data_IF_177973428701
#
_entry.id   IF_177973428701
#
_cell.length_a   1.000
_cell.length_b   1.000
_cell.length_c   1.000
_cell.angle_alpha   90.00
_cell.angle_beta   90.00
_cell.angle_gamma   90.00
#
_symmetry.space_group_name_H-M   'P 1'
#
loop_
_entity.id
_entity.type
_entity.pdbx_description
1 polymer ?
#
# COMPACT_ATOMS: atom_id res chain seq x y z
N UNK A 1 -60.33 -31.02 -31.82
CA UNK A 1 -59.47 -30.68 -30.84
C UNK A 1 -59.96 -29.34 -31.48
N UNK A 2 -60.44 -28.25 -30.13
CA UNK A 2 -61.02 -27.29 -30.89
C UNK A 2 -59.89 -26.07 -31.36
N UNK A 3 -59.47 -25.32 -32.71
CA UNK A 3 -58.61 -24.64 -32.98
C UNK A 3 -58.61 -23.14 -31.87
N UNK A 4 -60.12 -22.95 -31.58
CA UNK A 4 -59.97 -22.08 -30.47
C UNK A 4 -59.48 -22.59 -29.30
N UNK A 5 -59.06 -23.45 -28.49
CA UNK A 5 -58.54 -24.04 -27.41
C UNK A 5 -57.05 -24.06 -27.70
N UNK A 6 -56.56 -24.60 -28.83
CA UNK A 6 -55.37 -24.57 -28.74
C UNK A 6 -55.16 -23.25 -28.92
N UNK A 7 -54.99 -22.36 -29.64
CA UNK A 7 -54.77 -20.83 -29.87
C UNK A 7 -54.59 -20.60 -28.33
N UNK A 8 -55.73 -20.54 -27.14
CA UNK A 8 -56.00 -19.99 -26.05
C UNK A 8 -54.22 -20.50 -25.08
N UNK A 9 -54.43 -21.68 -24.61
CA UNK A 9 -53.57 -22.49 -24.68
C UNK A 9 -51.69 -21.54 -25.19
N UNK A 10 -51.59 -21.76 -25.94
CA UNK A 10 -50.32 -21.28 -26.88
C UNK A 10 -50.38 -19.76 -25.92
N UNK A 11 -51.46 -18.96 -25.88
CA UNK A 11 -51.05 -17.62 -25.35
C UNK A 11 -50.88 -17.65 -24.08
N UNK A 12 -51.26 -18.43 -23.44
CA UNK A 12 -50.78 -18.48 -21.98
C UNK A 12 -49.91 -19.21 -21.65
N UNK A 13 -48.60 -19.76 -22.27
CA UNK A 13 -47.34 -20.19 -22.16
C UNK A 13 -46.61 -19.36 -22.67
N UNK A 14 -46.91 -18.90 -23.62
CA UNK A 14 -46.26 -17.69 -23.87
C UNK A 14 -46.11 -16.40 -22.80
N UNK A 15 -47.13 -15.80 -22.52
CA UNK A 15 -47.21 -15.13 -20.97
C UNK A 15 -46.66 -15.79 -19.98
N UNK A 16 -46.88 -16.77 -19.62
CA UNK A 16 -45.74 -17.61 -18.51
C UNK A 16 -44.35 -17.64 -19.33
N UNK A 17 -43.57 -18.13 -20.25
CA UNK A 17 -42.72 -17.98 -20.37
C UNK A 17 -41.88 -16.63 -20.69
N UNK A 18 -42.66 -15.47 -21.07
CA UNK A 18 -42.40 -14.21 -20.62
C UNK A 18 -42.19 -13.41 -19.31
N UNK A 19 -42.78 -13.82 -18.56
CA UNK A 19 -43.15 -14.08 -17.00
C UNK A 19 -41.93 -14.57 -16.17
N UNK A 20 -41.55 -15.89 -16.68
CA UNK A 20 -40.91 -16.68 -16.45
C UNK A 20 -38.96 -15.83 -16.84
N UNK A 21 -38.88 -15.45 -17.80
CA UNK A 21 -37.98 -14.51 -18.42
C UNK A 21 -37.44 -13.58 -17.85
N UNK A 22 -38.78 -12.94 -17.01
CA UNK A 22 -38.01 -11.87 -16.23
C UNK A 22 -37.94 -12.01 -15.02
N UNK A 23 -37.26 -12.83 -14.46
CA UNK A 23 -36.49 -13.78 -13.11
C UNK A 23 -35.51 -12.69 -13.06
N UNK A 24 -35.19 -11.78 -12.76
CA UNK A 24 -34.25 -10.43 -12.12
C UNK A 24 -33.30 -11.21 -11.82
N UNK A 25 -31.73 -11.04 -12.53
CA UNK A 25 -30.53 -10.92 -12.54
C UNK A 25 -30.39 -10.35 -10.81
N UNK A 26 -30.74 -10.30 -9.99
CA UNK A 26 -30.41 -10.03 -8.46
C UNK A 26 -29.08 -10.14 -8.45
N UNK A 27 -27.91 -9.03 -9.00
CA UNK A 27 -26.75 -9.11 -8.25
C UNK A 27 -26.75 -8.87 -7.17
N UNK A 28 -26.68 -9.83 -6.35
CA UNK A 28 -26.46 -9.86 -5.16
C UNK A 28 -25.17 -9.19 -4.75
N UNK A 29 -24.68 -7.97 -4.10
CA UNK A 29 -23.02 -7.48 -3.72
C UNK A 29 -22.93 -8.89 -2.41
N UNK A 30 -21.38 -8.98 -2.30
CA UNK A 30 -21.46 -9.27 -1.33
C UNK A 30 -20.97 -8.18 -0.43
N UNK A 31 -21.20 -8.52 0.76
CA UNK A 31 -20.58 -7.12 1.53
C UNK A 31 -19.11 -6.74 2.05
N UNK A 32 -18.42 -5.57 1.82
CA UNK A 32 -17.08 -5.43 2.19
C UNK A 32 -16.71 -5.34 3.47
N UNK A 33 -15.71 -5.22 3.39
CA UNK A 33 -14.96 -4.46 5.46
C UNK A 33 -13.73 -4.12 5.43
N UNK A 34 -13.49 -2.43 5.48
CA UNK A 34 -12.18 -1.94 5.69
C UNK A 34 -11.49 -2.18 7.17
N UNK A 35 -10.36 -2.37 7.48
CA UNK A 35 -9.78 -2.50 8.57
C UNK A 35 -8.54 -1.63 8.82
N UNK A 36 -8.20 -0.34 9.69
CA UNK A 36 -7.17 0.85 9.59
C UNK A 36 -6.32 -0.61 10.13
N UNK A 37 -5.26 -0.67 9.86
CA UNK A 37 -4.18 -1.74 10.38
C UNK A 37 -3.19 -0.59 11.22
N UNK A 38 -2.93 -1.19 12.35
CA UNK A 38 -2.30 -0.64 13.98
C UNK A 38 -2.95 -0.06 14.69
N UNK A 39 -1.82 0.00 15.96
CA UNK A 39 -2.56 0.87 17.16
C UNK A 39 -2.88 2.06 17.46
N UNK A 40 -3.04 2.95 17.07
CA UNK A 40 -3.61 4.18 16.57
C UNK A 40 -2.87 5.41 17.48
N UNK A 41 -1.38 4.98 16.65
CA UNK A 41 0.17 5.99 16.92
C UNK A 41 0.65 5.56 15.95
N UNK A 42 1.34 6.48 14.92
CA UNK A 42 2.84 6.41 14.54
C UNK A 42 3.26 7.65 14.42
N UNK A 43 4.88 7.66 14.21
CA UNK A 43 5.61 8.99 13.60
C UNK A 43 5.31 9.46 12.66
N UNK A 44 5.85 10.75 12.22
CA UNK A 44 5.56 11.76 11.30
C UNK A 44 6.30 10.82 10.20
N UNK A 45 5.45 11.27 8.63
CA UNK A 45 5.35 11.27 7.55
C UNK A 45 5.68 8.80 7.51
N UNK A 46 4.82 8.51 8.48
CA UNK A 46 4.62 7.29 8.88
C UNK A 46 3.36 6.88 7.82
N UNK A 47 3.35 5.67 7.08
CA UNK A 47 2.30 5.37 6.53
C UNK A 47 0.71 4.52 7.32
N UNK A 48 -0.20 4.64 7.05
CA UNK A 48 -1.15 3.73 7.75
C UNK A 48 -1.76 2.50 6.55
N UNK A 49 -1.56 1.56 7.35
CA UNK A 49 -2.24 0.28 6.72
C UNK A 49 -3.77 0.39 6.59
N UNK A 50 -4.01 0.02 5.06
CA UNK A 50 -5.69 -0.48 5.07
C UNK A 50 -5.80 -1.66 4.48
N UNK A 51 -6.65 -2.24 5.24
CA UNK A 51 -7.11 -3.79 4.55
C UNK A 51 -8.65 -3.68 4.14
N UNK A 52 -8.79 -4.42 2.82
CA UNK A 52 -10.01 -4.24 2.31
C UNK A 52 -10.57 -5.91 2.45
N UNK A 53 -11.51 -6.28 2.65
CA UNK A 53 -11.40 -7.89 2.46
C UNK A 53 -13.48 -7.96 2.57
N UNK A 54 -14.18 -8.93 1.79
CA UNK A 54 -15.08 -9.17 1.97
C UNK A 54 -15.80 -9.66 3.39
N UNK A 55 -17.07 -10.07 3.53
CA UNK A 55 -17.37 -10.11 5.07
C UNK A 55 -16.62 -11.45 5.69
N UNK A 56 -16.48 -12.28 4.73
CA UNK A 56 -15.75 -13.65 4.99
C UNK A 56 -14.29 -13.59 4.98
N UNK A 57 -13.73 -12.08 5.40
CA UNK A 57 -12.46 -11.88 5.46
C UNK A 57 -11.15 -12.38 4.18
N UNK A 58 -11.49 -12.16 2.60
CA UNK A 58 -11.28 -12.71 1.73
C UNK A 58 -10.84 -11.27 1.23
N UNK A 59 -9.28 -11.32 0.67
CA UNK A 59 -8.55 -10.12 0.49
C UNK A 59 -9.31 -9.63 -0.77
N UNK A 60 -9.95 -8.28 -1.05
CA UNK A 60 -10.28 -7.66 -1.98
C UNK A 60 -9.31 -6.91 -3.22
N UNK A 61 -8.50 -7.48 -3.92
CA UNK A 61 -7.42 -6.81 -4.36
C UNK A 61 -8.04 -5.99 -6.13
N UNK A 62 -7.13 -5.15 -5.98
CA UNK A 62 -7.41 -3.88 -7.17
C UNK A 62 -8.86 -3.15 -7.20
N UNK A 63 -8.76 -2.77 -5.50
CA UNK A 63 -9.89 -2.07 -5.44
C UNK A 63 -9.53 -0.42 -4.65
N UNK A 64 -10.32 0.32 -5.47
CA UNK A 64 -9.47 2.36 -4.74
C UNK A 64 -10.27 2.32 -3.67
N UNK A 65 -9.62 2.53 -2.73
CA UNK A 65 -10.37 3.13 -1.41
C UNK A 65 -10.12 4.72 -1.46
N UNK A 66 -10.96 5.36 -0.97
CA UNK A 66 -10.62 7.13 -0.49
C UNK A 66 -10.25 6.74 1.29
N UNK A 67 -9.17 7.94 1.11
CA UNK A 67 -8.74 8.19 2.80
C UNK A 67 -8.86 9.41 2.68
N UNK A 68 -9.77 10.05 3.94
CA UNK A 68 -9.79 11.46 4.01
C UNK A 68 -9.01 11.40 5.94
N UNK A 69 -8.09 12.08 5.76
CA UNK A 69 -7.77 12.38 7.57
C UNK A 69 -7.74 14.10 8.06
N UNK A 70 -8.47 14.10 9.10
CA UNK A 70 -8.90 15.45 9.28
C UNK A 70 -7.66 16.19 10.75
N UNK A 71 -7.49 17.04 10.85
CA UNK A 71 -6.92 17.50 12.12
C UNK A 71 -7.93 17.97 13.50
N UNK A 72 -8.21 18.28 14.79
CA UNK A 72 -8.91 18.36 15.61
C UNK A 72 -9.54 19.64 15.20
N UNK A 73 -9.69 20.13 14.54
CA UNK A 73 -10.80 21.44 13.86
C UNK A 73 -11.16 21.09 12.67
N UNK A 74 -11.22 19.73 12.36
CA UNK A 74 -12.02 19.41 11.00
C UNK A 74 -11.23 19.64 10.12
N UNK A 75 -10.40 20.39 9.71
CA UNK A 75 -9.58 20.49 8.02
C UNK A 75 -8.99 19.31 7.82
N UNK A 76 -9.46 18.77 6.44
CA UNK A 76 -8.60 18.12 5.93
C UNK A 76 -7.00 18.33 5.68
N UNK A 77 -6.35 17.33 5.77
CA UNK A 77 -4.85 17.60 6.05
C UNK A 77 -4.40 16.36 4.97
N UNK A 78 -5.24 15.31 4.84
CA UNK A 78 -4.88 14.63 3.49
C UNK A 78 -6.19 13.94 3.24
N UNK A 79 -5.90 13.97 1.67
CA UNK A 79 -7.22 13.56 0.74
C UNK A 79 -6.52 12.70 -0.28
N UNK A 80 -6.75 11.61 -0.20
CA UNK A 80 -5.72 10.79 -1.06
C UNK A 80 -7.04 9.08 -1.69
N UNK A 81 -6.75 8.80 -3.01
CA UNK A 81 -7.23 7.34 -3.28
C UNK A 81 -5.78 6.55 -3.29
N UNK A 82 -6.19 5.39 -2.97
CA UNK A 82 -5.07 4.28 -2.94
C UNK A 82 -6.01 2.71 -3.52
N UNK A 83 -4.91 2.08 -4.15
CA UNK A 83 -5.60 0.75 -4.83
C UNK A 83 -4.78 -0.29 -3.77
N UNK A 84 -5.81 -1.15 -3.71
CA UNK A 84 -5.53 -2.59 -2.81
C UNK A 84 -4.36 -3.62 -3.72
N UNK A 85 -3.53 -4.37 -3.11
CA UNK A 85 -3.00 -5.03 -3.98
C UNK A 85 -3.33 -6.42 -3.71
N UNK A 86 -2.35 -7.43 -4.05
CA UNK A 86 -2.99 -9.21 -4.10
C UNK A 86 -3.30 -9.70 -3.06
N UNK A 87 -3.14 -9.01 -1.76
CA UNK A 87 -3.08 -9.28 -0.41
C UNK A 87 -4.72 -8.19 0.19
N UNK A 88 -5.16 -7.68 -0.59
CA UNK A 88 -6.46 -6.78 -0.26
C UNK A 88 -5.47 -5.49 1.08
N UNK A 89 -4.13 -5.45 0.95
CA UNK A 89 -3.82 -4.33 1.67
C UNK A 89 -3.26 -2.85 0.44
N UNK A 90 -3.55 -2.01 1.26
CA UNK A 90 -2.51 -0.80 0.55
C UNK A 90 -2.11 0.30 1.74
N UNK A 91 -0.93 0.76 1.91
CA UNK A 91 -0.58 1.67 2.89
C UNK A 91 -0.96 3.11 2.11
N UNK A 92 -0.94 4.10 2.95
CA UNK A 92 -1.16 5.90 2.52
C UNK A 92 -0.79 6.68 3.89
N UNK A 93 1.02 6.84 2.93
CA UNK A 93 1.77 7.97 3.65
C UNK A 93 1.32 9.28 4.22
N UNK A 94 1.56 9.67 5.04
CA UNK A 94 1.27 10.70 5.48
C UNK A 94 1.82 11.85 6.04
N UNK A 95 2.64 12.08 4.58
CA UNK A 95 3.76 13.04 4.10
C UNK A 95 3.55 14.57 4.70
N UNK A 96 4.20 15.36 5.26
CA UNK A 96 3.96 16.74 5.79
C UNK A 96 2.82 17.17 6.63
N UNK A 97 2.14 15.43 7.53
CA UNK A 97 1.56 16.09 8.45
C UNK A 97 2.38 16.09 9.96
N UNK A 98 1.73 16.92 10.38
CA UNK A 98 2.61 17.26 11.87
C UNK A 98 2.39 16.20 13.10
N UNK A 99 2.71 16.15 13.82
CA UNK A 99 2.86 15.95 15.20
C UNK A 99 1.22 16.47 15.71
N UNK A 100 0.06 15.52 16.16
CA UNK A 100 -1.14 15.95 16.61
C UNK A 100 -2.05 14.59 16.80
N UNK A 101 -3.48 15.20 17.22
CA UNK A 101 -4.67 14.48 17.42
C UNK A 101 -5.23 14.33 16.09
N UNK A 102 -5.62 13.23 15.16
CA UNK A 102 -6.52 13.47 13.71
C UNK A 102 -7.63 12.21 13.77
N UNK A 103 -8.17 12.57 12.90
CA UNK A 103 -9.41 11.46 12.78
C UNK A 103 -9.48 11.09 11.23
N UNK A 104 -9.35 9.80 11.08
CA UNK A 104 -8.76 8.68 9.93
C UNK A 104 -10.11 8.25 9.40
N UNK A 105 -10.72 8.57 8.60
CA UNK A 105 -12.35 8.23 7.69
C UNK A 105 -11.42 7.41 6.22
N UNK A 106 -12.07 6.16 6.56
CA UNK A 106 -11.59 5.30 4.59
C UNK A 106 -12.86 4.82 4.25
N UNK A 107 -12.99 5.24 3.29
CA UNK A 107 -14.16 4.53 2.33
C UNK A 107 -13.89 3.32 1.01
N UNK A 108 -14.72 2.88 0.61
CA UNK A 108 -14.98 2.56 -0.41
C UNK A 108 -16.42 2.22 -0.56
N UNK A 109 -16.36 3.17 -2.00
CA UNK A 109 -17.27 3.02 -2.14
C UNK A 109 -18.10 2.07 -2.97
N UNK A 110 -17.99 0.84 -2.81
CA UNK A 110 -18.53 -0.38 -3.40
C UNK A 110 -18.06 -0.82 -5.20
N UNK A 111 -18.67 -1.91 -5.49
CA UNK A 111 -18.49 -2.04 -7.25
C UNK A 111 -19.90 -2.93 -7.30
N UNK A 112 -19.82 -3.33 -8.93
CA UNK A 112 -20.73 -4.04 -9.21
C UNK A 112 -20.90 -5.65 -8.20
N UNK A 113 -19.88 -5.85 -7.26
CA UNK A 113 -19.59 -7.19 -6.99
C UNK A 113 -19.53 -6.92 -5.24
N UNK A 114 -19.03 -5.52 -4.87
CA UNK A 114 -19.23 -5.45 -3.28
C UNK A 114 -19.83 -4.58 -3.26
N UNK A 115 -20.85 -4.30 -1.93
CA UNK A 115 -21.64 -3.32 -1.36
C UNK A 115 -20.40 -2.24 -0.63
N UNK A 116 -20.77 -0.65 -0.48
CA UNK A 116 -19.67 0.25 -0.01
C UNK A 116 -19.70 -0.07 1.55
N UNK A 117 -17.82 0.39 1.82
CA UNK A 117 -17.97 0.20 3.49
C UNK A 117 -17.37 1.53 3.48
N UNK A 118 -17.60 1.75 5.19
CA UNK A 118 -16.49 3.12 5.90
C UNK A 118 -15.97 3.01 6.95
N UNK A 119 -15.07 3.18 7.48
CA UNK A 119 -14.19 3.13 8.78
C UNK A 119 -13.81 4.10 9.19
N UNK A 120 -13.77 4.69 10.67
CA UNK A 120 -12.87 5.75 10.92
C UNK A 120 -12.14 5.28 12.50
N UNK A 121 -11.31 6.12 12.57
CA UNK A 121 -10.03 5.56 13.46
C UNK A 121 -9.22 7.11 13.79
N UNK A 122 -8.81 7.58 15.34
CA UNK A 122 -8.54 8.27 15.72
C UNK A 122 -6.94 7.85 16.04
N UNK A 123 -5.66 8.73 14.83
CA UNK A 123 -4.19 8.66 15.03
C UNK A 123 -3.91 9.39 15.36
N UNK A 124 -3.25 9.03 16.44
CA UNK A 124 -1.67 9.86 17.05
C UNK A 124 -0.70 10.15 15.90
N UNK A 125 -0.43 11.33 15.74
CA UNK A 125 1.21 11.50 14.95
C UNK A 125 1.96 11.63 15.88
N UNK A 126 2.97 11.41 16.26
CA UNK A 126 4.41 11.42 17.00
C UNK A 126 5.31 11.92 16.22
N UNK A 127 6.03 13.06 17.11
CA UNK A 127 7.11 13.86 16.65
C UNK A 127 8.35 12.87 16.52
N UNK A 128 9.18 13.35 14.90
CA UNK A 128 10.00 12.75 14.65
C UNK A 128 9.90 11.66 13.41
N UNK A 129 10.57 11.01 13.18
CA UNK A 129 10.58 9.52 12.54
C UNK A 129 11.07 8.52 13.47
N UNK A 130 10.36 7.30 12.99
CA UNK A 130 11.25 6.03 13.86
C UNK A 130 11.06 5.08 12.81
N UNK A 131 12.21 4.48 12.92
CA UNK A 131 12.08 2.76 12.08
C UNK A 131 11.05 1.60 13.04
N UNK A 132 10.57 1.62 14.28
CA UNK A 132 9.69 0.81 14.75
C UNK A 132 8.10 1.30 13.98
N UNK A 133 7.80 1.80 12.82
CA UNK A 133 6.54 2.32 12.62
C UNK A 133 5.99 1.14 11.49
N UNK A 134 5.30 0.88 11.42
CA UNK A 134 4.59 -0.69 10.72
C UNK A 134 4.78 -0.26 9.20
N UNK A 135 5.30 -1.00 8.65
CA UNK A 135 5.69 -0.72 6.70
C UNK A 135 4.68 -0.98 6.15
N UNK A 136 3.75 -0.49 4.76
CA UNK A 136 2.80 -1.37 4.05
C UNK A 136 3.17 -1.07 2.80
N UNK A 137 2.56 -1.72 2.15
CA UNK A 137 2.79 -1.91 0.39
C UNK A 137 2.39 -0.29 -0.02
N UNK A 138 2.96 0.93 -0.79
CA UNK A 138 2.39 2.09 -0.96
C UNK A 138 2.20 1.86 -2.37
N UNK A 139 0.90 2.78 -2.71
CA UNK A 139 0.30 2.47 -4.30
C UNK A 139 1.27 3.51 -4.33
N UNK A 140 2.10 3.52 -5.45
CA UNK A 140 2.81 5.14 -5.78
C UNK A 140 1.85 5.84 -6.71
N UNK A 141 0.82 5.35 -7.60
CA UNK A 141 -0.64 5.92 -8.45
C UNK A 141 -1.94 6.77 -7.59
N UNK A 142 -1.15 7.00 -6.24
CA UNK A 142 -2.10 7.82 -5.22
C UNK A 142 -1.78 8.93 -5.75
N UNK A 143 -3.68 9.32 -6.19
CA UNK A 143 -3.71 10.70 -6.53
C UNK A 143 -3.93 11.76 -5.90
N UNK A 144 -3.22 12.52 -5.36
CA UNK A 144 -3.88 13.45 -3.97
C UNK A 144 -4.34 14.66 -4.52
N UNK A 145 -5.28 14.87 -3.77
CA UNK A 145 -6.47 15.93 -4.38
C UNK A 145 -6.56 16.80 -2.83
N UNK A 146 -5.40 17.67 -3.01
CA UNK A 146 -5.24 19.10 -2.00
C UNK A 146 -6.27 19.77 -1.69
N UNK A 147 -7.45 19.92 -1.07
CA UNK A 147 -8.65 20.79 -0.65
C UNK A 147 -7.68 22.38 -0.30
N UNK A 148 -7.46 23.27 -1.37
CA UNK A 148 -7.23 24.14 -1.23
C UNK A 148 -4.75 24.63 -1.50
N UNK A 149 -5.05 24.23 -2.44
CA UNK A 149 -4.28 25.43 -3.48
C UNK A 149 -4.36 25.05 -4.75
N UNK A 150 -5.03 25.86 -5.98
CA UNK A 150 -4.84 25.99 -7.64
C UNK A 150 -3.53 25.89 -8.14
N UNK A 151 -2.58 24.55 -8.22
CA UNK A 151 -1.48 24.91 -9.37
C UNK A 151 -2.11 23.58 -9.88
N UNK A 152 -2.59 23.35 -11.69
CA UNK A 152 -2.61 22.68 -12.58
C UNK A 152 -0.69 22.44 -12.99
N UNK A 153 -0.73 20.82 -12.56
CA UNK A 153 0.67 20.71 -13.33
C UNK A 153 0.44 19.07 -13.54
N UNK A 154 0.24 19.06 -14.85
CA UNK A 154 0.12 17.49 -15.07
C UNK A 154 1.82 16.62 -14.70
N UNK A 155 1.67 15.17 -14.48
CA UNK A 155 2.72 14.65 -14.66
C UNK A 155 2.33 13.30 -15.44
N UNK A 156 2.74 12.88 -16.60
CA UNK A 156 2.73 11.83 -18.19
C UNK A 156 3.46 10.77 -16.89
N UNK A 157 2.78 9.54 -16.77
CA UNK A 157 3.76 8.45 -16.70
C UNK A 157 3.40 8.05 -17.90
N UNK A 158 4.95 7.35 -18.15
CA UNK A 158 5.67 6.86 -18.84
C UNK A 158 5.52 5.41 -18.55
N UNK A 159 4.74 4.32 -19.42
CA UNK A 159 5.67 2.97 -18.98
C UNK A 159 7.04 2.95 -19.68
N UNK A 160 7.77 1.75 -18.68
CA UNK A 160 8.45 1.12 -19.59
C UNK A 160 8.98 -0.20 -18.70
N UNK A 161 8.55 -1.06 -19.50
CA UNK A 161 9.06 -2.34 -18.96
C UNK A 161 10.56 -2.44 -18.61
N UNK A 162 10.19 -3.31 -17.66
CA UNK A 162 11.59 -4.64 -17.38
C UNK A 162 12.27 -5.46 -18.81
N UNK A 163 13.11 -5.49 -19.07
CA UNK A 163 14.03 -6.92 -19.44
C UNK A 163 15.70 -7.19 -18.99
N UNK A 164 15.77 -8.39 -18.67
CA UNK A 164 16.98 -8.66 -18.03
C UNK A 164 18.30 -8.61 -18.75
N UNK A 165 19.24 -8.83 -18.21
CA UNK A 165 20.77 -8.69 -17.73
C UNK A 165 21.18 -9.81 -18.75
N UNK A 166 22.32 -9.72 -19.48
CA UNK A 166 23.41 -10.89 -19.06
C UNK A 166 25.01 -9.51 -19.67
N UNK A 167 25.53 -10.42 -18.04
CA UNK A 167 26.65 -9.70 -18.50
C UNK A 167 27.57 -10.19 -19.28
N UNK A 168 28.65 -8.92 -19.53
CA UNK A 168 30.02 -9.11 -20.01
C UNK A 168 30.97 -8.12 -19.12
N UNK A 169 32.01 -8.90 -19.16
CA UNK A 169 33.09 -8.41 -18.11
C UNK A 169 34.54 -7.60 -18.86
N UNK A 170 35.25 -7.05 -17.72
CA UNK A 170 36.33 -6.26 -17.79
C UNK A 170 36.50 -4.85 -18.83
N UNK A 171 36.66 -3.71 -18.02
CA UNK A 171 38.32 -3.76 -18.56
C UNK A 171 38.81 -2.17 -17.36
N UNK A 172 39.60 -2.05 -16.60
CA UNK A 172 40.64 -1.04 -16.58
C UNK A 172 40.32 0.48 -15.75
N UNK A 173 40.74 0.77 -14.55
CA UNK A 173 41.50 2.32 -14.65
C UNK A 173 40.65 2.42 -13.32
N UNK A 174 41.49 2.86 -12.27
CA UNK A 174 41.26 3.08 -10.93
C UNK A 174 41.08 4.59 -11.00
N UNK A 175 40.85 5.22 -9.57
CA UNK A 175 41.63 5.80 -8.79
C UNK A 175 41.22 6.48 -7.53
N UNK A 176 41.44 6.10 -6.21
CA UNK A 176 41.29 6.56 -4.65
C UNK A 176 40.60 7.80 -4.77
N UNK A 177 40.01 8.30 -3.83
CA UNK A 177 40.32 9.04 -2.62
C UNK A 177 39.58 8.77 -1.17
N UNK A 178 40.70 8.50 -0.22
CA UNK A 178 40.44 8.17 1.03
C UNK A 178 39.28 8.87 1.74
N UNK A 179 38.82 8.00 2.65
CA UNK A 179 39.15 8.56 4.12
C UNK A 179 37.83 7.54 5.17
N UNK A 180 38.54 6.06 5.58
CA UNK A 180 38.19 5.26 6.58
C UNK A 180 39.12 4.73 7.39
N UNK A 181 39.15 5.27 8.50
CA UNK A 181 39.43 4.60 9.54
C UNK A 181 39.92 3.50 9.76
N UNK A 182 40.50 2.65 9.57
CA UNK A 182 40.82 1.31 8.92
C UNK A 182 42.39 1.06 10.41
N UNK A 183 41.91 0.48 11.57
CA UNK A 183 42.81 -0.60 11.93
C UNK A 183 43.60 -1.45 11.07
N UNK A 184 44.44 -1.61 10.56
CA UNK A 184 45.35 -2.33 9.50
C UNK A 184 45.63 -3.87 10.38
N UNK A 185 45.03 -4.69 10.14
CA UNK A 185 45.69 -5.76 10.81
C UNK A 185 46.64 -6.28 9.90
N UNK A 186 48.04 -6.16 10.04
CA UNK A 186 49.36 -7.08 9.39
C UNK A 186 49.27 -8.55 9.70
N UNK A 187 49.49 -9.04 8.42
CA UNK A 187 49.41 -10.36 8.65
C UNK A 187 50.84 -10.98 7.93
N UNK A 188 51.53 -12.28 8.20
CA UNK A 188 52.54 -12.37 8.14
C UNK A 188 52.26 -13.44 6.55
N UNK A 189 53.73 -13.48 5.96
CA UNK A 189 53.96 -14.32 5.17
C UNK A 189 52.77 -15.32 4.47
N UNK A 190 52.48 -15.85 5.37
CA UNK A 190 51.69 -17.01 4.74
C UNK A 190 49.97 -16.94 5.12
N UNK A 191 50.30 -15.26 4.74
CA UNK A 191 48.70 -14.90 5.21
C UNK A 191 47.52 -15.20 6.94
N UNK A 192 48.50 -14.95 8.04
CA UNK A 192 48.10 -15.34 9.19
C UNK A 192 48.21 -14.18 9.57
N UNK A 193 47.02 -13.63 10.55
CA UNK A 193 47.02 -12.38 11.68
C UNK A 193 47.85 -12.54 12.58
N UNK A 194 48.92 -11.44 12.33
CA UNK A 194 49.62 -11.01 13.58
C UNK A 194 49.45 -10.43 14.57
N UNK A 195 48.73 -10.98 15.43
CA UNK A 195 48.32 -10.09 17.30
C UNK A 195 50.00 -9.45 17.13
N UNK A 196 49.43 -8.33 18.18
CA UNK A 196 50.51 -7.37 18.40
C UNK A 196 51.21 -7.85 19.99
N UNK A 197 52.17 -7.92 19.59
CA UNK A 197 53.10 -8.13 20.67
C UNK A 197 53.32 -6.91 21.67
N UNK A 198 52.59 -7.57 22.70
CA UNK A 198 51.97 -6.67 24.18
C UNK A 198 53.37 -7.47 25.48
N UNK A 199 53.73 -6.44 25.87
CA UNK A 199 54.66 -6.74 27.61
C UNK A 199 53.80 -7.63 28.23
N UNK A 200 54.57 -7.69 29.56
CA UNK A 200 54.00 -8.31 30.82
C UNK A 200 52.76 -7.58 31.46
N UNK A 201 53.29 -6.02 30.66
CA UNK A 201 52.28 -5.36 31.42
C UNK A 201 51.10 -4.42 30.35
N UNK A 202 50.81 -5.39 29.43
CA UNK A 202 50.09 -5.43 28.37
C UNK A 202 49.92 -4.51 27.79
N UNK A 203 51.24 -3.29 27.51
CA UNK A 203 51.50 -2.20 26.44
C UNK A 203 51.99 -3.11 24.68
N UNK A 204 51.49 -2.28 23.95
CA UNK A 204 52.54 -2.68 22.65
C UNK A 204 53.35 -2.27 22.61
N UNK A 205 54.34 -3.36 22.19
CA UNK A 205 55.79 -2.93 22.08
C UNK A 205 56.16 -2.95 20.39
N UNK A 206 56.65 -1.76 19.61
CA UNK A 206 56.62 -1.52 18.16
C UNK A 206 58.01 -2.44 18.02
N UNK A 207 58.45 -3.24 17.14
CA UNK A 207 59.47 -3.89 16.73
C UNK A 207 60.29 -2.64 15.76
#
# INVERSE_FOLDING_TARGET
MNKKIIIAAIIVVIIAVVAGFMLTSSNSQDNSKITIMGNGSIHENGTIGIKLTNGENTALKNKTVHVCVKDSEGKIVVDKTAKTYVNGVVGVRLTNVSAGEYDVNVTFEGDENYTSSSVSQKLKIIAGESDDDPTYPVDDDTVTTTADASSTQSSQSSSQSQSYTPSRSNDYGGSSSSDDDGLDADYDENGNEMLPTVDEEGNEVSN
#
